data_IF_387478858238
#
_entry.id   IF_387478858238
#
_cell.length_a   1.000
_cell.length_b   1.000
_cell.length_c   1.000
_cell.angle_alpha   90.00
_cell.angle_beta   90.00
_cell.angle_gamma   90.00
#
_symmetry.space_group_name_H-M   'P 1'
#
loop_
_entity.id
_entity.type
_entity.pdbx_description
1 polymer ?
#
# COMPACT_ATOMS: atom_id res chain seq x y z
N UNK A 1 -37.76 -27.89 -30.67
CA UNK A 1 -36.63 -26.90 -31.50
C UNK A 1 -37.12 -25.69 -30.76
N UNK A 2 -36.54 -25.33 -29.65
CA UNK A 2 -35.02 -25.08 -29.01
C UNK A 2 -34.43 -23.63 -29.55
N UNK A 3 -34.18 -23.23 -28.91
CA UNK A 3 -33.35 -22.71 -27.28
C UNK A 3 -33.05 -21.65 -26.83
N UNK A 4 -33.31 -21.81 -25.93
CA UNK A 4 -32.67 -20.91 -24.82
C UNK A 4 -31.68 -19.80 -24.37
N UNK A 5 -31.98 -18.67 -24.20
CA UNK A 5 -32.41 -18.58 -22.62
C UNK A 5 -30.78 -18.64 -21.95
N UNK A 6 -29.75 -17.83 -22.16
CA UNK A 6 -28.74 -17.19 -20.84
C UNK A 6 -28.63 -15.78 -21.08
N UNK A 7 -28.62 -15.19 -20.20
CA UNK A 7 -28.54 -14.14 -19.77
C UNK A 7 -27.98 -14.82 -18.59
N UNK A 8 -26.66 -13.47 -17.79
CA UNK A 8 -25.81 -14.04 -16.38
C UNK A 8 -25.05 -15.20 -16.82
N UNK A 9 -23.86 -15.35 -17.36
CA UNK A 9 -23.01 -16.25 -17.13
C UNK A 9 -21.56 -15.55 -16.51
N UNK A 10 -21.41 -15.29 -15.03
CA UNK A 10 -20.38 -14.80 -14.53
C UNK A 10 -19.47 -14.73 -13.49
N UNK A 11 -20.35 -13.56 -12.91
CA UNK A 11 -19.44 -12.79 -12.14
C UNK A 11 -20.46 -13.60 -10.57
N UNK A 12 -19.96 -14.39 -9.84
CA UNK A 12 -20.81 -14.16 -8.14
C UNK A 12 -19.49 -13.62 -7.31
N UNK A 13 -20.23 -12.75 -6.70
CA UNK A 13 -19.36 -12.29 -5.90
C UNK A 13 -19.04 -12.66 -4.43
N UNK A 14 -17.82 -13.01 -4.14
CA UNK A 14 -17.63 -13.61 -3.20
C UNK A 14 -17.62 -12.76 -1.60
N UNK A 15 -18.63 -12.67 -1.46
CA UNK A 15 -18.74 -12.39 0.58
C UNK A 15 -17.96 -12.91 1.55
N UNK A 16 -16.85 -12.67 2.14
CA UNK A 16 -16.22 -13.26 3.28
C UNK A 16 -16.99 -12.99 4.17
N UNK A 17 -17.86 -14.24 4.59
CA UNK A 17 -18.14 -14.58 5.70
C UNK A 17 -17.58 -15.18 7.09
N UNK A 18 -17.85 -14.67 8.26
CA UNK A 18 -17.42 -15.39 9.36
C UNK A 18 -18.06 -16.92 9.52
N UNK A 19 -16.63 -17.27 9.46
CA UNK A 19 -17.28 -18.95 9.44
C UNK A 19 -17.82 -20.07 10.94
N UNK A 20 -18.35 -20.50 10.91
CA UNK A 20 -20.01 -21.03 11.51
C UNK A 20 -18.67 -21.96 12.72
N UNK A 21 -19.37 -21.90 14.04
CA UNK A 21 -18.68 -22.40 15.60
C UNK A 21 -18.05 -23.81 14.75
N UNK A 22 -18.64 -24.83 13.86
CA UNK A 22 -18.41 -25.60 13.69
C UNK A 22 -16.68 -25.89 13.02
N UNK A 23 -16.67 -25.06 11.93
CA UNK A 23 -15.27 -24.42 11.04
C UNK A 23 -14.13 -24.45 13.02
N UNK A 24 -14.80 -23.78 13.59
CA UNK A 24 -13.52 -22.98 14.39
C UNK A 24 -13.44 -24.35 15.47
N UNK A 25 -14.58 -25.09 15.95
CA UNK A 25 -14.01 -26.73 15.93
C UNK A 25 -13.02 -27.40 15.53
N UNK A 26 -13.26 -27.19 13.84
CA UNK A 26 -12.66 -28.83 13.43
C UNK A 26 -10.93 -27.72 13.03
N UNK A 27 -11.04 -26.58 13.19
CA UNK A 27 -9.70 -25.44 13.26
C UNK A 27 -8.61 -26.47 14.62
N UNK A 28 -9.64 -27.12 15.98
CA UNK A 28 -9.29 -27.20 17.01
C UNK A 28 -9.19 -29.09 16.81
N UNK A 29 -9.67 -29.68 15.98
CA UNK A 29 -9.40 -31.37 15.94
C UNK A 29 -8.11 -31.56 14.55
N UNK A 30 -7.55 -31.19 14.45
CA UNK A 30 -7.03 -31.32 12.99
C UNK A 30 -7.73 -31.57 11.93
N UNK A 31 -7.45 -30.53 10.83
CA UNK A 31 -7.83 -30.87 9.52
C UNK A 31 -7.53 -32.10 9.27
N UNK A 32 -9.15 -32.97 8.43
CA UNK A 32 -8.56 -34.14 7.72
C UNK A 32 -8.10 -33.05 6.23
N UNK A 33 -7.01 -33.64 5.57
CA UNK A 33 -6.43 -33.14 3.85
C UNK A 33 -7.55 -33.16 3.05
N UNK A 34 -8.53 -33.09 3.03
CA UNK A 34 -9.48 -32.70 1.88
C UNK A 34 -8.50 -32.30 0.69
N UNK A 35 -8.61 -33.00 -0.24
CA UNK A 35 -7.84 -32.80 -1.54
C UNK A 35 -8.35 -30.74 -1.69
N UNK A 36 -6.40 -30.06 -1.12
CA UNK A 36 -6.78 -28.51 -1.91
C UNK A 36 -6.57 -28.98 -3.24
N UNK A 37 -7.36 -28.88 -4.17
CA UNK A 37 -7.73 -27.54 -5.02
C UNK A 37 -6.96 -26.60 -4.89
N UNK A 38 -5.50 -25.94 -5.70
CA UNK A 38 -4.86 -25.04 -5.43
C UNK A 38 -6.24 -23.65 -6.01
N UNK A 39 -6.42 -23.17 -5.12
CA UNK A 39 -6.82 -21.91 -5.21
C UNK A 39 -5.76 -20.88 -5.12
N UNK A 40 -5.39 -20.56 -6.27
CA UNK A 40 -4.69 -19.41 -6.35
C UNK A 40 -5.63 -18.57 -5.76
N UNK A 41 -4.97 -17.38 -4.86
CA UNK A 41 -5.66 -16.59 -4.09
C UNK A 41 -4.89 -14.91 -5.39
N UNK A 42 -6.53 -14.86 -6.71
CA UNK A 42 -6.39 -13.97 -7.31
C UNK A 42 -7.31 -12.81 -6.91
N UNK A 43 -6.97 -11.67 -7.57
CA UNK A 43 -8.06 -10.23 -7.57
C UNK A 43 -7.79 -9.94 -8.88
N UNK A 44 -9.45 -9.76 -9.46
CA UNK A 44 -9.15 -9.25 -11.36
C UNK A 44 -10.15 -7.94 -10.72
N UNK A 45 -9.72 -7.08 -11.70
CA UNK A 45 -10.60 -6.34 -11.77
C UNK A 45 -11.47 -6.17 -13.21
N UNK A 46 -11.86 -5.43 -13.43
CA UNK A 46 -13.44 -5.79 -14.45
C UNK A 46 -12.85 -4.62 -15.64
N UNK A 47 -12.52 -3.38 -15.05
CA UNK A 47 -11.56 -1.99 -15.72
C UNK A 47 -10.22 -1.43 -15.51
N UNK A 48 -10.07 -0.94 -16.69
CA UNK A 48 -8.53 -0.12 -15.74
C UNK A 48 -8.86 0.61 -15.37
N UNK A 49 -7.62 0.99 -14.14
CA UNK A 49 -7.62 1.75 -13.22
C UNK A 49 -8.06 3.35 -13.67
N UNK A 50 -9.04 4.18 -12.77
CA UNK A 50 -9.04 5.63 -13.03
C UNK A 50 -8.32 6.62 -11.66
N UNK A 51 -8.36 5.55 -10.93
CA UNK A 51 -7.60 6.35 -9.65
C UNK A 51 -6.23 5.62 -9.20
N UNK A 52 -5.47 6.10 -8.88
CA UNK A 52 -3.82 5.36 -8.07
C UNK A 52 -4.77 3.90 -7.49
N UNK A 53 -5.42 4.22 -6.74
CA UNK A 53 -6.05 3.50 -5.57
C UNK A 53 -6.50 2.09 -6.11
N UNK A 54 -6.82 2.03 -7.69
CA UNK A 54 -7.62 1.36 -8.44
C UNK A 54 -6.56 -0.09 -8.97
N UNK A 55 -5.57 0.69 -8.97
CA UNK A 55 -4.19 0.18 -9.93
C UNK A 55 -3.76 -1.03 -8.69
N UNK A 56 -3.21 -2.19 -9.73
CA UNK A 56 -2.63 -3.33 -8.88
C UNK A 56 -1.38 -3.29 -9.00
N UNK A 57 -0.88 -3.20 -7.32
CA UNK A 57 0.43 -3.19 -6.66
C UNK A 57 1.58 -4.63 -7.27
N UNK A 58 2.48 -4.29 -7.68
CA UNK A 58 3.59 -5.31 -7.57
C UNK A 58 4.51 -5.17 -7.41
N UNK A 59 5.35 -5.87 -7.34
CA UNK A 59 7.13 -5.67 -6.18
C UNK A 59 7.93 -6.76 -5.81
N UNK A 60 8.94 -6.56 -5.89
CA UNK A 60 9.93 -7.67 -4.78
C UNK A 60 10.47 -7.23 -4.10
N UNK A 61 10.10 -6.24 -3.03
CA UNK A 61 10.42 -5.67 -1.71
C UNK A 61 11.80 -4.66 -1.80
N UNK A 62 12.64 -4.38 -3.41
CA UNK A 62 13.32 -3.06 -3.63
C UNK A 62 12.71 -2.35 -4.26
N UNK A 63 12.14 -2.99 -5.74
CA UNK A 63 11.43 -2.28 -6.71
C UNK A 63 9.94 -2.37 -6.69
N UNK A 64 8.75 -1.35 -7.11
CA UNK A 64 7.73 -2.00 -7.16
C UNK A 64 7.12 -1.01 -8.07
N UNK A 65 5.91 -1.66 -9.00
CA UNK A 65 5.31 -1.18 -9.82
C UNK A 65 3.61 -0.52 -9.92
N UNK A 66 3.08 0.11 -10.04
CA UNK A 66 1.77 -0.21 -9.87
C UNK A 66 1.09 -0.48 -11.69
N UNK A 67 0.25 -0.60 -11.77
CA UNK A 67 -0.37 -1.61 -12.76
C UNK A 67 -1.75 -0.46 -13.60
N UNK A 68 -2.08 0.16 -14.27
CA UNK A 68 -3.07 0.31 -14.64
C UNK A 68 -4.27 0.13 -15.31
N UNK A 69 -3.79 -0.92 -16.59
CA UNK A 69 -4.47 -1.84 -17.15
C UNK A 69 -5.16 -1.55 -17.98
N UNK A 70 -4.71 -0.43 -19.03
CA UNK A 70 -5.15 0.67 -20.08
C UNK A 70 -5.14 -0.16 -21.50
N UNK A 71 -6.22 0.20 -22.16
CA UNK A 71 -5.87 -0.88 -22.64
C UNK A 71 -4.83 -0.49 -24.51
N UNK A 72 -5.94 0.41 -24.75
CA UNK A 72 -4.75 1.47 -26.23
C UNK A 72 -3.56 1.54 -25.20
N UNK A 73 -3.57 2.30 -23.99
CA UNK A 73 -2.08 2.89 -23.63
C UNK A 73 -2.24 2.06 -22.03
N UNK A 74 -1.22 0.99 -21.58
CA UNK A 74 -0.21 0.82 -20.31
C UNK A 74 0.49 2.10 -19.69
N UNK A 75 0.07 2.64 -18.41
CA UNK A 75 0.84 3.47 -17.63
C UNK A 75 1.58 2.40 -16.59
N UNK A 76 2.74 2.49 -16.58
CA UNK A 76 3.55 1.80 -14.91
C UNK A 76 3.92 2.95 -14.25
N UNK A 77 3.63 2.96 -13.21
CA UNK A 77 4.23 4.11 -12.51
C UNK A 77 5.22 2.79 -11.39
N UNK A 78 6.42 3.65 -11.92
CA UNK A 78 7.64 3.02 -10.82
C UNK A 78 8.12 3.52 -9.54
N UNK A 79 8.79 2.75 -8.92
CA UNK A 79 8.90 3.10 -7.58
C UNK A 79 10.13 1.93 -7.17
N UNK A 80 11.22 2.83 -6.14
CA UNK A 80 12.15 2.23 -5.49
C UNK A 80 12.63 2.76 -4.29
N UNK A 81 12.70 1.52 -3.28
CA UNK A 81 12.35 1.49 -1.54
C UNK A 81 13.75 2.23 -1.34
N UNK A 82 14.73 2.80 -1.70
CA UNK A 82 16.21 3.99 -1.64
C UNK A 82 15.73 5.30 -2.21
N UNK A 83 14.81 5.49 -2.75
CA UNK A 83 14.19 6.55 -3.25
C UNK A 83 13.72 7.80 -2.52
N UNK A 84 14.63 8.27 -1.30
CA UNK A 84 14.60 9.25 -0.67
C UNK A 84 15.09 10.32 -0.87
N UNK A 85 14.35 12.00 -0.57
CA UNK A 85 14.78 13.11 -0.24
C UNK A 85 15.93 13.04 0.63
N UNK A 86 16.66 14.11 0.29
CA UNK A 86 18.19 14.42 1.25
C UNK A 86 19.33 13.54 1.23
N UNK A 87 20.08 13.04 2.35
CA UNK A 87 21.11 12.04 2.44
C UNK A 87 21.29 12.56 3.35
N UNK A 88 22.77 11.17 3.81
CA UNK A 88 23.36 10.84 5.15
C UNK A 88 23.45 12.86 6.04
N UNK A 89 23.17 12.82 6.94
CA UNK A 89 22.86 13.97 8.07
C UNK A 89 22.95 14.07 9.18
N UNK A 90 23.43 14.67 9.83
CA UNK A 90 23.56 14.57 11.48
C UNK A 90 21.95 15.37 11.70
N UNK A 91 21.03 14.46 12.51
CA UNK A 91 19.98 14.61 13.23
C UNK A 91 19.81 15.17 14.51
N UNK A 92 21.09 15.08 14.85
CA UNK A 92 21.11 15.92 16.28
C UNK A 92 21.06 16.77 16.76
N UNK A 93 20.06 17.35 17.56
CA UNK A 93 19.94 18.68 18.17
C UNK A 93 20.84 18.78 18.80
N UNK A 94 21.80 19.79 19.01
CA UNK A 94 22.96 20.00 20.43
C UNK A 94 21.97 20.95 21.66
N UNK A 95 20.81 21.66 21.00
CA UNK A 95 20.60 22.56 21.95
C UNK A 95 19.75 21.75 23.05
N UNK A 96 19.08 20.37 22.40
CA UNK A 96 18.79 19.37 23.71
C UNK A 96 18.72 19.03 24.86
N UNK A 97 20.18 19.16 25.30
CA UNK A 97 20.63 19.06 26.76
C UNK A 97 19.74 19.71 27.97
N UNK A 98 20.38 21.21 26.77
CA UNK A 98 19.60 22.68 27.74
C UNK A 98 18.63 22.61 27.53
N UNK A 99 17.83 22.48 26.46
CA UNK A 99 16.11 22.42 26.78
C UNK A 99 15.78 21.75 27.39
N UNK A 100 16.20 20.19 28.01
CA UNK A 100 15.26 19.67 28.48
C UNK A 100 15.72 19.37 29.99
N UNK A 101 16.66 20.07 30.48
CA UNK A 101 17.12 20.57 31.55
C UNK A 101 16.03 21.93 32.47
N UNK A 102 16.13 22.71 31.30
CA UNK A 102 14.65 23.94 31.26
C UNK A 102 13.12 23.13 31.86
N UNK A 103 12.87 21.83 30.81
CA UNK A 103 11.65 21.77 30.70
C UNK A 103 11.62 20.77 32.11
N UNK A 104 12.43 19.82 32.60
CA UNK A 104 12.72 19.49 33.98
C UNK A 104 12.21 20.40 35.17
N UNK A 105 12.66 21.73 35.10
CA UNK A 105 13.04 22.24 35.94
C UNK A 105 11.09 23.32 36.02
N UNK A 106 10.69 23.56 34.50
CA UNK A 106 9.41 23.79 34.41
C UNK A 106 7.91 23.18 35.04
N UNK A 107 8.62 22.19 34.61
CA UNK A 107 7.24 20.59 35.70
C UNK A 107 7.63 20.60 36.90
N UNK A 108 9.02 20.70 37.40
CA UNK A 108 9.25 20.71 38.62
C UNK A 108 8.26 21.45 39.64
N UNK A 109 8.17 23.28 38.97
CA UNK A 109 7.58 23.91 39.47
C UNK A 109 6.32 23.76 39.20
N UNK A 110 5.55 23.01 38.35
CA UNK A 110 3.96 23.31 38.07
C UNK A 110 3.89 23.94 37.12
N UNK A 111 4.64 24.08 36.14
CA UNK A 111 4.82 25.21 35.23
C UNK A 111 4.38 24.75 33.80
N UNK A 112 3.27 23.85 33.31
CA UNK A 112 3.30 23.30 32.10
C UNK A 112 2.98 23.70 31.15
N UNK A 113 2.37 25.19 30.88
CA UNK A 113 2.14 25.55 29.50
C UNK A 113 3.28 25.89 29.27
N UNK A 114 4.15 26.62 29.92
CA UNK A 114 5.83 26.99 29.68
C UNK A 114 6.54 25.93 29.41
N UNK A 115 6.22 24.85 30.41
CA UNK A 115 7.56 23.51 30.23
C UNK A 115 7.11 23.18 28.26
N UNK A 116 5.44 23.04 28.22
CA UNK A 116 5.05 22.62 26.45
C UNK A 116 5.53 23.70 25.46
N UNK A 117 5.99 24.62 26.02
CA UNK A 117 5.70 26.06 24.83
C UNK A 117 7.82 25.80 24.51
N UNK A 118 8.10 25.35 25.89
CA UNK A 118 9.77 25.19 25.90
C UNK A 118 10.27 23.64 25.11
N UNK A 119 9.03 22.71 25.07
CA UNK A 119 9.63 21.15 24.41
C UNK A 119 9.41 21.07 23.21
N UNK A 120 8.83 22.58 22.57
CA UNK A 120 9.40 21.97 21.27
C UNK A 120 10.92 22.79 20.72
N UNK A 121 11.80 23.34 21.33
CA UNK A 121 13.24 23.38 21.43
C UNK A 121 14.36 22.06 21.07
N UNK A 122 13.14 20.88 22.09
CA UNK A 122 13.27 19.21 21.83
C UNK A 122 13.71 18.91 20.62
N UNK A 123 12.50 19.14 19.19
CA UNK A 123 12.83 18.42 18.35
C UNK A 123 13.42 18.89 17.46
N UNK A 124 14.17 17.86 16.44
CA UNK A 124 15.47 18.26 15.67
C UNK A 124 14.50 18.49 14.32
N UNK A 125 15.05 18.67 12.77
CA UNK A 125 14.97 18.77 11.76
C UNK A 125 13.70 17.96 11.21
N UNK A 126 12.78 18.13 10.01
CA UNK A 126 12.43 17.36 9.97
C UNK A 126 12.90 16.26 8.75
N UNK A 127 12.40 15.44 8.64
CA UNK A 127 12.43 13.98 8.69
C UNK A 127 12.56 14.04 6.82
N UNK A 128 12.96 13.36 6.18
CA UNK A 128 13.32 13.75 4.54
C UNK A 128 11.76 12.40 4.31
N UNK A 129 11.58 12.68 3.16
CA UNK A 129 9.94 11.82 2.26
C UNK A 129 10.61 11.13 1.29
N UNK A 130 9.93 10.16 1.32
CA UNK A 130 9.70 9.32 -0.01
C UNK A 130 9.29 9.76 -1.07
N UNK A 131 10.62 9.55 -2.30
CA UNK A 131 9.60 9.86 -3.69
C UNK A 131 9.46 9.08 -4.55
N UNK A 132 8.51 9.75 -5.22
CA UNK A 132 7.52 8.33 -6.03
C UNK A 132 8.67 8.65 -7.15
N UNK A 133 8.85 8.04 -8.20
CA UNK A 133 9.87 8.32 -9.93
C UNK A 133 8.91 9.06 -10.30
N UNK A 134 9.66 9.66 -11.15
CA UNK A 134 8.86 10.71 -11.85
C UNK A 134 8.95 10.29 -13.04
N UNK A 135 9.92 9.03 -13.66
CA UNK A 135 9.71 7.99 -14.68
C UNK A 135 8.29 7.59 -14.51
N UNK A 136 7.41 8.08 -15.29
CA UNK A 136 6.48 7.44 -15.90
C UNK A 136 6.41 6.82 -17.37
N UNK A 137 6.73 4.90 -17.16
CA UNK A 137 6.71 4.07 -18.70
C UNK A 137 5.30 4.15 -19.09
N UNK A 138 5.40 4.88 -20.31
CA UNK A 138 3.85 4.74 -21.05
C UNK A 138 3.95 4.03 -22.02
N UNK A 139 3.22 2.42 -22.42
CA UNK A 139 3.35 1.81 -23.64
C UNK A 139 2.38 2.41 -24.41
N UNK A 140 1.97 2.44 -25.36
CA UNK A 140 0.75 2.14 -26.56
C UNK A 140 1.07 0.93 -27.76
N UNK A 141 0.13 0.42 -27.35
CA UNK A 141 -0.35 -0.58 -28.77
C UNK A 141 -0.89 -0.12 -29.98
N UNK A 142 -0.16 -0.21 -30.82
CA UNK A 142 -0.23 -0.17 -32.66
C UNK A 142 -0.68 -1.58 -32.97
N UNK A 143 -2.60 -1.13 -33.54
CA UNK A 143 -3.12 -2.14 -33.96
C UNK A 143 -2.38 -2.23 -35.41
N UNK A 144 -1.28 -3.62 -35.10
CA UNK A 144 -1.18 -4.34 -36.57
C UNK A 144 -2.50 -4.65 -37.35
N UNK A 145 -2.20 -4.02 -38.77
CA UNK A 145 -3.47 -4.06 -39.89
C UNK A 145 -2.50 -4.96 -40.49
N UNK A 146 -3.01 -6.21 -40.12
CA UNK A 146 -2.25 -7.20 -40.99
C UNK A 146 -3.61 -7.19 -42.71
N UNK A 147 -2.72 -6.55 -43.33
CA UNK A 147 -2.67 -6.09 -45.09
C UNK A 147 -3.03 -7.99 -45.38
N UNK A 148 -4.23 -8.34 -46.16
CA UNK A 148 -4.30 -9.47 -46.63
C UNK A 148 -4.36 -9.09 -48.50
#
# INVERSE_FOLDING_TARGET
MGSDDNRDAGSEWVWVRRPPEAEVVAVGAGWPAANQEERPLKVVFASPARYFTDAAPIGNGRLGAMIWGGVESERLQLNHDTLWTGGPGNYTNPKAPAVLSKVRNLVDNGQYAEATAVAYGLSGEQTQVYLLSWQEENYSFQKLRREV
#
